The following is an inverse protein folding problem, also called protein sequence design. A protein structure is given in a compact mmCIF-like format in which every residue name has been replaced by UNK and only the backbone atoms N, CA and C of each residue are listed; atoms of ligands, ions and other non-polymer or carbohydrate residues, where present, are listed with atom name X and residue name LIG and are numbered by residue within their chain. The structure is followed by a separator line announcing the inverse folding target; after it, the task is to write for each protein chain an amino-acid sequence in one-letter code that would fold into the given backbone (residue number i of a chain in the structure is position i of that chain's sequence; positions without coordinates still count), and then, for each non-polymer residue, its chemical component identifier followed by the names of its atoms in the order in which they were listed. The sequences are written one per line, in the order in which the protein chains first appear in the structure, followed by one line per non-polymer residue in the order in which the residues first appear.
data_IF_230962023377
#
_entry.id   IF_230962023377
#
_cell.length_a   1.000
_cell.length_b   1.000
_cell.length_c   1.000
_cell.angle_alpha   90.00
_cell.angle_beta   90.00
_cell.angle_gamma   90.00
#
_symmetry.space_group_name_H-M   'P 1'
#
loop_
_entity.id
_entity.type
_entity.pdbx_description
1 polymer ?
#
# COMPACT_ATOMS: atom_id res chain seq x y z
N UNK A 1 0.47 -13.03 18.18
CA UNK A 1 -0.95 -13.39 18.22
C UNK A 1 -1.43 -12.72 19.47
N UNK A 2 -2.64 -11.77 19.52
CA UNK A 2 -3.47 -11.17 20.56
C UNK A 2 -4.60 -11.89 21.00
N UNK A 3 -4.78 -11.80 22.15
CA UNK A 3 -6.52 -12.88 22.81
C UNK A 3 -6.38 -11.51 24.11
N UNK A 4 -7.98 -11.20 24.32
CA UNK A 4 -8.17 -10.60 25.30
C UNK A 4 -9.77 -10.90 25.61
N UNK A 5 -10.14 -11.05 26.82
CA UNK A 5 -11.35 -11.12 27.34
C UNK A 5 -12.34 -10.14 27.08
N UNK A 6 -11.80 -8.75 26.67
CA UNK A 6 -12.99 -7.60 26.68
C UNK A 6 -12.21 -6.89 25.63
N UNK A 7 -13.41 -5.67 24.71
CA UNK A 7 -12.60 -4.65 23.54
C UNK A 7 -11.39 -4.25 24.25
N UNK A 8 -11.49 -3.72 25.31
CA UNK A 8 -10.76 -2.48 26.25
C UNK A 8 -9.49 -3.57 26.21
N UNK A 9 -8.99 -4.55 26.75
CA UNK A 9 -7.97 -5.32 26.46
C UNK A 9 -7.64 -6.16 25.16
N UNK A 10 -8.33 -6.41 24.35
CA UNK A 10 -8.13 -6.79 22.97
C UNK A 10 -7.52 -5.68 22.32
N UNK A 11 -7.80 -4.45 22.16
CA UNK A 11 -6.95 -2.89 21.30
C UNK A 11 -5.98 -3.23 22.64
N UNK A 12 -5.62 -3.31 23.60
CA UNK A 12 -4.52 -3.00 24.57
C UNK A 12 -3.37 -3.71 23.67
N UNK A 13 -3.74 -5.37 23.82
CA UNK A 13 -2.43 -6.60 23.43
C UNK A 13 -2.31 -6.36 21.84
N UNK A 14 -3.56 -5.76 21.48
CA UNK A 14 -3.27 -5.65 19.41
C UNK A 14 -2.08 -4.74 19.51
N UNK A 15 -2.22 -3.21 20.40
CA UNK A 15 -1.20 -2.08 20.26
C UNK A 15 0.16 -2.75 20.78
N UNK A 16 -0.25 -3.25 22.03
CA UNK A 16 1.31 -4.04 22.28
C UNK A 16 2.11 -5.23 21.57
N UNK A 17 1.42 -6.37 20.49
CA UNK A 17 2.09 -6.85 19.78
C UNK A 17 2.54 -6.24 18.25
N UNK A 18 1.86 -5.19 17.87
CA UNK A 18 2.33 -4.11 17.00
C UNK A 18 4.02 -3.32 17.84
N UNK A 19 4.13 -3.24 19.02
CA UNK A 19 4.80 -2.60 19.45
C UNK A 19 6.22 -3.40 20.06
N UNK A 20 5.47 -4.76 20.24
CA UNK A 20 6.96 -5.42 20.18
C UNK A 20 7.57 -5.96 18.49
N UNK A 21 6.45 -6.15 17.82
CA UNK A 21 6.72 -6.59 16.30
C UNK A 21 7.77 -5.04 15.71
N UNK A 22 7.66 -4.05 15.88
CA UNK A 22 8.91 -2.99 15.93
C UNK A 22 9.75 -3.04 16.47
N UNK A 23 9.76 -3.27 17.51
CA UNK A 23 11.30 -3.71 18.64
C UNK A 23 12.10 -4.52 17.99
N UNK A 24 11.24 -5.68 18.08
CA UNK A 24 11.91 -6.88 17.29
C UNK A 24 12.64 -6.72 16.18
N UNK A 25 12.09 -5.75 14.78
CA UNK A 25 12.53 -5.16 13.69
C UNK A 25 13.42 -4.05 14.03
N UNK A 26 13.73 -3.16 14.98
CA UNK A 26 14.88 -2.62 15.50
C UNK A 26 16.11 -3.74 16.02
N UNK A 27 16.21 -4.50 16.74
CA UNK A 27 17.10 -5.39 17.46
C UNK A 27 17.79 -5.72 16.03
N UNK A 28 16.87 -6.56 15.34
CA UNK A 28 17.32 -7.44 14.06
C UNK A 28 17.75 -6.82 12.92
N UNK A 29 17.99 -5.13 13.10
CA UNK A 29 18.18 -4.37 12.09
C UNK A 29 16.98 -4.26 10.32
N UNK A 30 16.05 -5.23 10.78
CA UNK A 30 15.04 -5.45 9.74
C UNK A 30 13.99 -4.32 9.76
N UNK A 31 13.74 -3.84 8.30
CA UNK A 31 13.01 -3.10 8.11
C UNK A 31 11.24 -3.53 8.34
N UNK A 32 10.73 -3.03 9.07
CA UNK A 32 9.08 -3.63 9.18
C UNK A 32 8.67 -3.73 8.09
N UNK A 33 7.73 -4.66 7.98
CA UNK A 33 6.66 -4.85 6.64
C UNK A 33 5.80 -4.32 6.67
N UNK A 34 5.90 -3.11 5.93
CA UNK A 34 4.71 -2.06 5.57
C UNK A 34 4.03 -2.46 4.61
N UNK A 35 2.50 -2.50 4.84
CA UNK A 35 1.42 -3.51 4.22
C UNK A 35 0.92 -1.79 3.46
N UNK A 36 1.23 -1.79 1.88
CA UNK A 36 0.86 -0.87 1.04
C UNK A 36 1.96 0.35 1.00
N UNK A 37 3.24 0.28 0.61
CA UNK A 37 4.14 0.89 0.29
C UNK A 37 3.96 1.91 -0.37
N UNK A 38 2.67 2.44 -0.90
CA UNK A 38 2.38 3.21 -2.02
C UNK A 38 2.78 2.67 -3.31
N UNK A 39 3.82 1.77 -3.47
CA UNK A 39 4.13 1.18 -4.69
C UNK A 39 3.23 0.68 -5.28
N UNK A 40 3.12 0.35 -6.46
CA UNK A 40 2.52 -0.91 -6.92
C UNK A 40 3.05 -1.29 -8.57
N UNK A 41 3.73 -2.76 -8.20
CA UNK A 41 3.75 -3.05 -9.23
C UNK A 41 3.51 -4.19 -10.33
N UNK A 42 2.70 -3.67 -11.19
CA UNK A 42 2.23 -5.00 -12.46
C UNK A 42 2.25 -4.70 -14.01
N UNK A 43 2.12 -6.32 -14.13
CA UNK A 43 2.71 -6.63 -15.38
C UNK A 43 1.43 -6.50 -16.05
N UNK A 44 1.09 -5.11 -17.49
CA UNK A 44 0.48 -5.50 -18.26
C UNK A 44 0.52 -5.42 -19.35
N UNK A 45 1.41 -5.87 -19.98
CA UNK A 45 1.66 -6.00 -20.79
C UNK A 45 2.07 -4.93 -22.20
N UNK A 46 2.87 -5.49 -23.43
CA UNK A 46 3.29 -4.21 -24.08
C UNK A 46 2.59 -3.63 -24.50
N UNK A 47 1.42 -3.63 -25.18
CA UNK A 47 0.75 -3.30 -25.86
C UNK A 47 -0.07 -2.45 -25.15
N UNK A 48 -0.91 -2.87 -24.12
CA UNK A 48 -1.21 -1.95 -23.02
C UNK A 48 -0.62 -0.54 -22.69
N UNK A 49 0.31 -1.40 -22.07
CA UNK A 49 1.27 -0.31 -21.75
C UNK A 49 2.13 0.67 -22.91
N UNK A 50 2.02 0.21 -24.10
CA UNK A 50 2.00 1.47 -25.26
C UNK A 50 0.98 2.36 -25.19
N UNK A 51 0.15 1.98 -25.17
CA UNK A 51 -1.82 2.69 -25.62
C UNK A 51 -1.91 3.92 -24.20
N UNK A 52 -1.20 3.40 -22.75
CA UNK A 52 -1.02 4.29 -21.65
C UNK A 52 -0.26 5.21 -22.08
N UNK A 53 0.80 4.83 -22.37
CA UNK A 53 1.98 5.78 -22.50
C UNK A 53 1.48 6.75 -23.62
N UNK A 54 1.36 6.33 -24.42
CA UNK A 54 0.70 7.62 -25.78
C UNK A 54 -0.66 8.57 -25.30
N UNK A 55 -1.53 7.50 -24.25
CA UNK A 55 -2.46 8.68 -23.27
C UNK A 55 -2.07 9.58 -22.06
N UNK A 56 -1.49 9.00 -21.50
CA UNK A 56 -0.35 10.36 -20.18
C UNK A 56 0.56 11.28 -21.39
N UNK A 57 0.95 10.80 -22.55
CA UNK A 57 1.91 11.46 -23.11
C UNK A 57 0.47 12.69 -23.14
N UNK A 58 -0.51 12.54 -24.46
CA UNK A 58 -1.37 13.23 -24.97
C UNK A 58 -2.30 14.41 -23.61
N UNK A 59 -2.22 13.76 -22.41
CA UNK A 59 -2.47 14.49 -20.79
C UNK A 59 -1.45 14.94 -20.27
N UNK A 60 0.05 15.55 -20.90
CA UNK A 60 1.07 15.93 -20.45
C UNK A 60 1.38 15.50 -19.17
N UNK A 61 0.89 14.51 -18.72
CA UNK A 61 1.15 13.55 -17.16
C UNK A 61 2.32 12.63 -17.45
N UNK A 62 2.97 11.87 -16.20
CA UNK A 62 3.78 10.52 -16.36
C UNK A 62 2.56 9.85 -16.39
N UNK A 63 3.27 8.53 -16.59
CA UNK A 63 2.40 7.45 -17.05
C UNK A 63 1.90 6.60 -15.30
N UNK A 64 2.72 7.13 -14.31
CA UNK A 64 2.05 6.65 -13.11
C UNK A 64 1.36 7.58 -12.59
N UNK A 65 1.47 9.13 -12.85
CA UNK A 65 0.21 10.16 -12.61
C UNK A 65 -0.74 10.05 -13.12
N UNK A 66 -0.92 9.41 -14.18
CA UNK A 66 -1.92 8.51 -15.18
C UNK A 66 -2.80 7.91 -14.70
N UNK A 67 -2.44 6.69 -14.19
CA UNK A 67 -2.37 5.67 -13.75
C UNK A 67 -3.02 6.18 -12.53
N UNK A 68 -2.65 6.89 -11.55
CA UNK A 68 -3.26 6.98 -9.91
C UNK A 68 -4.42 7.46 -10.45
N UNK A 69 -3.98 8.81 -11.52
CA UNK A 69 -5.87 9.56 -11.56
C UNK A 69 -6.91 8.35 -12.13
N UNK A 70 -6.77 7.54 -13.10
CA UNK A 70 -7.50 6.16 -13.00
C UNK A 70 -7.65 5.56 -12.00
N UNK A 71 -6.96 5.13 -10.87
CA UNK A 71 -7.04 4.31 -9.91
C UNK A 71 -8.09 5.32 -8.56
N UNK A 72 -8.05 6.62 -8.59
CA UNK A 72 -8.81 7.64 -8.15
C UNK A 72 -10.52 7.96 -8.01
N UNK A 73 -10.35 7.75 -9.52
CA UNK A 73 -11.48 7.85 -10.40
C UNK A 73 -12.47 6.08 -10.05
N UNK A 74 -11.80 5.49 -10.24
CA UNK A 74 -12.29 4.12 -9.74
C UNK A 74 -12.76 3.85 -7.93
N UNK A 75 -11.97 4.61 -7.23
CA UNK A 75 -11.78 4.25 -5.78
C UNK A 75 -12.94 5.81 -5.13
N UNK A 76 -12.88 6.63 -5.74
CA UNK A 76 -14.13 7.87 -5.24
C UNK A 76 -15.47 7.17 -5.41
N UNK A 77 -15.56 6.13 -5.49
CA UNK A 77 -17.36 5.97 -5.05
C UNK A 77 -17.28 5.14 -3.92
N UNK A 78 -16.65 5.22 -2.86
CA UNK A 78 -16.88 4.87 -1.56
C UNK A 78 -17.86 5.70 -0.71
#
# INVERSE_FOLDING_TARGET
TYEANTIDELKREFEKAVDDYLTTCHEHGITPKNTCKGSFNVRIGSDLHQRLLAKADAAGTSLNDYLKGIIEKDTMTI
#
